data_IF_183885436163
#
_entry.id   IF_183885436163
#
_cell.length_a   1.000
_cell.length_b   1.000
_cell.length_c   1.000
_cell.angle_alpha   90.00
_cell.angle_beta   90.00
_cell.angle_gamma   90.00
#
_symmetry.space_group_name_H-M   'P 1'
#
loop_
_entity.id
_entity.type
_entity.pdbx_description
1 polymer ?
#
# COMPACT_ATOMS: atom_id res chain seq x y z
N UNK A 1 36.63 -57.04 36.41
CA UNK A 1 37.26 -57.78 34.98
C UNK A 1 36.13 -58.53 34.44
N UNK A 2 35.64 -59.19 32.89
CA UNK A 2 35.72 -58.09 31.81
C UNK A 2 34.82 -58.27 31.49
N UNK A 3 33.54 -57.39 30.52
CA UNK A 3 34.26 -56.83 29.23
C UNK A 3 33.56 -55.89 29.23
N UNK A 4 34.44 -54.84 28.29
CA UNK A 4 34.02 -53.71 27.00
C UNK A 4 33.19 -54.96 25.96
N UNK A 5 32.26 -53.91 25.33
CA UNK A 5 32.12 -53.49 24.21
C UNK A 5 31.64 -52.48 23.59
N UNK A 6 32.90 -51.48 22.89
CA UNK A 6 32.64 -50.33 22.51
C UNK A 6 32.12 -50.84 20.83
N UNK A 7 30.87 -50.18 20.52
CA UNK A 7 31.29 -49.54 18.68
C UNK A 7 29.57 -49.11 18.40
N UNK A 8 29.75 -47.69 18.21
CA UNK A 8 29.50 -47.02 17.03
C UNK A 8 28.80 -47.38 15.99
N UNK A 9 27.41 -46.49 15.84
CA UNK A 9 27.06 -46.37 15.20
C UNK A 9 26.44 -44.85 14.60
N UNK A 10 27.88 -44.15 14.17
CA UNK A 10 26.88 -42.75 13.52
C UNK A 10 26.30 -43.17 12.46
N UNK A 11 24.58 -42.85 12.51
CA UNK A 11 23.34 -42.52 12.09
C UNK A 11 22.95 -41.12 11.57
N UNK A 12 23.59 -40.32 10.37
CA UNK A 12 22.94 -39.70 10.04
C UNK A 12 21.64 -39.51 9.69
N UNK A 13 21.34 -38.27 10.43
CA UNK A 13 19.84 -37.75 9.25
C UNK A 13 20.05 -36.54 9.36
N UNK A 14 20.60 -36.14 8.29
CA UNK A 14 20.62 -34.72 7.28
C UNK A 14 19.22 -34.99 6.52
N UNK A 15 18.32 -33.66 6.77
CA UNK A 15 17.62 -33.75 6.13
C UNK A 15 16.42 -33.02 5.83
N UNK A 16 16.10 -31.75 6.31
CA UNK A 16 14.86 -30.89 6.77
C UNK A 16 14.94 -29.29 7.43
N UNK A 17 15.85 -29.05 6.74
CA UNK A 17 15.66 -27.13 6.31
C UNK A 17 14.62 -27.17 5.35
N UNK A 18 13.58 -26.77 5.80
CA UNK A 18 12.58 -26.27 5.69
C UNK A 18 12.50 -24.92 6.66
N UNK A 19 13.03 -23.60 5.72
CA UNK A 19 13.08 -22.29 6.62
C UNK A 19 11.98 -21.30 6.43
N UNK A 20 11.34 -22.25 7.60
CA UNK A 20 10.18 -21.38 8.36
C UNK A 20 10.47 -19.60 8.56
N UNK A 21 11.52 -19.37 7.59
CA UNK A 21 11.51 -17.70 7.39
C UNK A 21 10.42 -16.97 8.24
N UNK A 22 10.39 -16.30 8.89
CA UNK A 22 9.20 -15.20 9.50
C UNK A 22 8.42 -14.59 8.12
N UNK A 23 7.61 -15.40 7.53
CA UNK A 23 7.10 -14.41 6.47
C UNK A 23 7.20 -13.13 6.56
N UNK A 24 7.41 -12.29 5.68
CA UNK A 24 7.31 -10.93 5.66
C UNK A 24 6.26 -10.19 6.60
N UNK A 25 6.32 -9.90 7.67
CA UNK A 25 5.70 -9.04 8.72
C UNK A 25 5.06 -8.28 7.63
N UNK A 26 3.68 -8.52 7.23
CA UNK A 26 3.10 -7.10 6.88
C UNK A 26 3.53 -5.57 7.30
N UNK A 27 4.69 -5.23 7.35
CA UNK A 27 5.60 -4.21 7.77
C UNK A 27 4.33 -2.35 6.96
N UNK A 28 3.87 -1.80 7.47
CA UNK A 28 3.76 -0.76 7.01
C UNK A 28 2.19 -0.50 6.01
N UNK A 29 1.82 -1.53 6.42
CA UNK A 29 0.06 -1.09 5.81
C UNK A 29 -0.52 0.14 6.42
N UNK A 30 -0.22 1.27 6.44
CA UNK A 30 -0.32 2.35 6.82
C UNK A 30 -2.19 2.38 6.00
N UNK A 31 -3.11 2.33 7.00
CA UNK A 31 -4.35 2.41 6.81
C UNK A 31 -5.44 2.60 5.76
N UNK A 32 -5.28 2.57 4.69
CA UNK A 32 -5.59 2.89 3.70
C UNK A 32 -7.18 3.74 4.23
N UNK A 33 -7.32 4.99 4.04
CA UNK A 33 -8.52 5.65 4.54
C UNK A 33 -9.46 5.93 3.19
N UNK A 34 -10.59 5.24 3.24
CA UNK A 34 -11.64 5.41 2.20
C UNK A 34 -12.67 5.82 2.45
N UNK A 35 -13.39 6.79 1.78
CA UNK A 35 -14.57 7.47 1.57
C UNK A 35 -15.86 6.64 0.25
N UNK A 36 -16.92 6.67 0.42
CA UNK A 36 -18.03 6.09 -0.29
C UNK A 36 -18.46 7.40 -0.89
N UNK A 37 -19.06 7.61 -2.39
CA UNK A 37 -19.50 8.85 -2.53
C UNK A 37 -20.45 8.30 -3.42
N UNK A 38 -21.92 8.41 -3.42
CA UNK A 38 -22.69 8.47 -4.74
C UNK A 38 -22.27 9.39 -5.37
N UNK A 39 -22.09 9.02 -7.23
CA UNK A 39 -22.23 9.81 -8.33
C UNK A 39 -23.24 10.65 -8.08
N UNK A 40 -23.04 12.67 -8.49
CA UNK A 40 -23.78 13.31 -8.57
C UNK A 40 -25.90 13.02 -9.05
N UNK A 41 -25.18 11.96 -10.15
CA UNK A 41 -26.36 11.35 -10.72
C UNK A 41 -27.48 10.51 -9.77
N UNK A 42 -27.11 9.85 -8.71
CA UNK A 42 -27.57 9.06 -8.21
C UNK A 42 -28.24 9.51 -6.90
N UNK A 43 -27.86 10.77 -6.61
CA UNK A 43 -27.95 11.61 -5.24
C UNK A 43 -29.57 11.23 -4.85
N UNK A 44 -30.25 11.39 -5.72
CA UNK A 44 -31.99 11.39 -5.65
C UNK A 44 -32.15 10.09 -5.52
N UNK A 45 -31.55 8.82 -6.27
CA UNK A 45 -32.07 7.56 -5.76
C UNK A 45 -32.59 6.94 -4.28
N UNK A 46 -33.42 6.63 -4.04
CA UNK A 46 -33.53 6.36 -2.97
C UNK A 46 -32.77 4.93 -2.24
N UNK A 47 -32.65 4.38 -3.15
CA UNK A 47 -31.50 2.72 -2.80
C UNK A 47 -30.11 3.42 -2.28
N UNK A 48 -29.54 5.09 -2.71
CA UNK A 48 -28.26 5.17 -1.68
C UNK A 48 -28.34 5.10 -0.16
N UNK A 49 -30.05 5.46 0.32
CA UNK A 49 -29.92 5.27 1.66
C UNK A 49 -29.87 3.57 2.58
N UNK A 50 -29.95 2.72 1.41
CA UNK A 50 -29.97 1.74 1.79
C UNK A 50 -28.33 0.68 1.45
N UNK A 51 -27.91 1.39 0.22
CA UNK A 51 -26.40 1.28 -0.28
C UNK A 51 -25.44 1.98 0.73
N UNK A 52 -25.50 3.13 0.78
CA UNK A 52 -24.42 4.05 2.16
C UNK A 52 -24.39 3.08 2.92
N UNK A 53 -24.71 2.81 4.03
CA UNK A 53 -24.49 2.26 5.55
C UNK A 53 -23.90 0.77 5.14
N UNK A 54 -24.61 0.04 4.08
CA UNK A 54 -24.28 -1.34 3.52
C UNK A 54 -22.79 -1.78 3.17
N UNK A 55 -22.25 -0.26 2.14
CA UNK A 55 -21.12 -0.27 1.55
C UNK A 55 -20.07 0.12 2.61
N UNK A 56 -20.52 0.82 4.22
CA UNK A 56 -19.44 1.13 5.49
C UNK A 56 -19.57 0.37 5.80
N UNK A 57 -20.53 -0.97 6.20
CA UNK A 57 -20.71 -2.38 6.97
C UNK A 57 -19.70 -3.07 6.16
N UNK A 58 -20.05 -3.16 4.87
CA UNK A 58 -18.71 -4.07 4.46
C UNK A 58 -17.45 -3.94 4.06
N UNK A 59 -17.14 -2.53 3.78
CA UNK A 59 -15.75 -1.91 3.76
C UNK A 59 -15.14 -2.76 5.33
N UNK A 60 -15.69 -1.93 6.44
CA UNK A 60 -15.25 -2.13 7.79
C UNK A 60 -14.56 -3.53 8.03
N UNK A 61 -15.56 -4.65 7.48
CA UNK A 61 -15.46 -5.93 7.90
C UNK A 61 -14.41 -6.49 6.75
N UNK A 62 -13.95 -5.85 5.89
CA UNK A 62 -12.69 -6.04 5.40
C UNK A 62 -11.28 -4.94 5.48
N UNK A 63 -11.26 -4.98 6.34
CA UNK A 63 -10.64 -4.05 7.55
C UNK A 63 -10.38 -2.39 6.53
N UNK A 64 -11.13 -2.02 5.80
CA UNK A 64 -10.73 -0.69 5.12
C UNK A 64 -11.05 0.39 5.93
N UNK A 65 -10.23 1.57 6.51
CA UNK A 65 -10.37 2.54 7.50
C UNK A 65 -11.58 3.40 6.98
N UNK A 66 -12.38 3.27 7.03
CA UNK A 66 -13.38 4.29 6.43
C UNK A 66 -13.80 5.68 7.36
N UNK A 67 -13.77 6.80 6.55
CA UNK A 67 -13.81 7.92 6.99
C UNK A 67 -15.15 8.75 6.41
N UNK A 68 -16.00 9.63 6.92
CA UNK A 68 -16.85 10.46 6.62
C UNK A 68 -16.53 12.00 5.79
N UNK A 69 -14.84 12.52 6.21
CA UNK A 69 -14.65 13.54 5.23
C UNK A 69 -13.90 13.34 4.44
N UNK A 70 -14.32 13.71 2.68
CA UNK A 70 -13.42 13.50 1.83
C UNK A 70 -12.13 13.95 2.05
N UNK A 71 -11.88 15.07 2.96
CA UNK A 71 -10.41 15.83 3.08
C UNK A 71 -9.18 14.60 4.15
N UNK A 72 -10.15 14.02 3.95
CA UNK A 72 -9.37 12.64 5.79
C UNK A 72 -9.37 11.51 4.69
N UNK A 73 -9.75 11.17 3.50
CA UNK A 73 -9.50 10.23 2.58
C UNK A 73 -8.70 10.49 1.77
N UNK A 74 -7.80 9.31 1.93
CA UNK A 74 -6.40 8.79 0.80
C UNK A 74 -7.38 8.01 -0.48
N UNK A 75 -8.31 7.72 -0.62
CA UNK A 75 -8.96 6.89 -1.54
C UNK A 75 -10.57 7.46 -1.59
N UNK A 76 -11.03 7.94 -2.72
CA UNK A 76 -12.32 8.47 -2.89
C UNK A 76 -12.85 7.45 -3.98
N UNK A 77 -14.18 6.65 -3.51
CA UNK A 77 -14.95 5.59 -4.43
C UNK A 77 -16.25 6.07 -4.22
N UNK A 78 -16.05 6.39 -5.93
CA UNK A 78 -17.33 7.00 -6.27
C UNK A 78 -18.23 5.91 -7.03
N UNK A 79 -19.55 5.61 -6.74
CA UNK A 79 -20.42 4.68 -7.17
C UNK A 79 -21.69 5.20 -7.87
N UNK A 80 -22.17 4.20 -8.76
CA UNK A 80 -22.92 4.43 -9.93
C UNK A 80 -24.26 3.40 -9.03
N UNK A 81 -25.63 3.63 -9.44
CA UNK A 81 -26.42 2.56 -9.54
C UNK A 81 -27.25 2.24 -10.60
N UNK A 82 -27.32 1.21 -11.08
CA UNK A 82 -28.25 1.08 -12.47
C UNK A 82 -29.69 -0.07 -11.63
N UNK A 83 -30.25 0.11 -12.00
CA UNK A 83 -31.47 -0.64 -11.43
C UNK A 83 -31.84 -0.95 -12.81
N UNK A 84 -32.38 -2.27 -13.00
CA UNK A 84 -32.90 -2.94 -13.82
C UNK A 84 -34.27 -3.87 -13.85
N UNK A 85 -35.18 -3.87 -14.14
CA UNK A 85 -36.84 -4.50 -13.90
C UNK A 85 -36.84 -5.01 -15.33
N UNK A 86 -37.66 -6.63 -14.62
CA UNK A 86 -37.78 -7.29 -16.26
C UNK A 86 -38.68 -8.14 -15.51
N UNK A 87 -39.15 -9.39 -16.10
CA UNK A 87 -40.16 -10.64 -16.10
C UNK A 87 -39.55 -11.44 -15.18
N UNK A 88 -38.47 -11.32 -14.71
CA UNK A 88 -37.80 -12.13 -13.42
C UNK A 88 -37.52 -11.63 -12.24
N UNK A 89 -38.20 -10.12 -11.84
CA UNK A 89 -38.20 -9.05 -11.20
C UNK A 89 -37.11 -7.77 -11.36
N UNK A 90 -36.20 -7.68 -10.61
CA UNK A 90 -35.40 -6.25 -10.19
C UNK A 90 -34.03 -6.87 -9.84
N UNK A 91 -33.16 -6.58 -10.80
CA UNK A 91 -31.92 -6.44 -10.05
C UNK A 91 -30.90 -5.36 -10.36
N UNK A 92 -30.46 -4.89 -9.29
CA UNK A 92 -29.59 -3.90 -9.00
C UNK A 92 -28.09 -4.23 -9.42
N UNK A 93 -27.19 -3.45 -10.46
CA UNK A 93 -26.35 -3.40 -10.30
C UNK A 93 -25.21 -2.00 -9.74
N UNK A 94 -24.28 -2.04 -8.85
CA UNK A 94 -23.80 -0.96 -8.24
C UNK A 94 -21.93 -1.11 -9.23
N UNK A 95 -21.91 0.07 -9.71
CA UNK A 95 -20.91 0.34 -10.70
C UNK A 95 -19.82 1.26 -9.35
N UNK A 96 -18.57 0.74 -9.10
CA UNK A 96 -17.24 1.47 -8.33
C UNK A 96 -16.14 1.85 -8.64
N UNK A 97 -16.00 3.46 -8.51
CA UNK A 97 -14.74 3.63 -9.20
C UNK A 97 -13.87 4.48 -8.28
N UNK A 98 -12.66 4.20 -7.91
CA UNK A 98 -11.71 4.72 -6.84
C UNK A 98 -10.33 5.19 -6.98
N UNK A 99 -10.68 6.29 -6.77
CA UNK A 99 -9.54 7.12 -7.15
C UNK A 99 -8.38 7.91 -5.98
N UNK A 100 -7.78 8.10 -6.27
CA UNK A 100 -6.66 8.73 -4.91
C UNK A 100 -7.22 9.92 -5.17
N UNK A 101 -7.20 10.25 -3.90
CA UNK A 101 -7.97 11.81 -3.87
C UNK A 101 -7.28 12.33 -3.93
N UNK A 102 -5.58 12.86 -3.59
CA UNK A 102 -4.99 13.93 -3.82
C UNK A 102 -4.62 13.95 -5.20
N UNK A 103 -4.92 13.21 -6.25
CA UNK A 103 -4.46 13.16 -7.51
C UNK A 103 -5.44 13.21 -8.78
N UNK A 104 -6.64 12.96 -8.31
CA UNK A 104 -8.01 12.25 -9.09
C UNK A 104 -7.28 10.69 -10.15
N UNK A 105 -6.06 10.42 -9.68
CA UNK A 105 -5.67 9.16 -10.50
C UNK A 105 -6.80 7.99 -10.23
N UNK A 106 -7.22 7.20 -11.13
CA UNK A 106 -8.36 6.08 -10.82
C UNK A 106 -7.28 5.13 -10.86
N UNK A 107 -7.58 4.49 -9.52
CA UNK A 107 -6.58 3.21 -8.78
C UNK A 107 -7.59 1.94 -9.49
N UNK A 108 -8.73 1.68 -9.27
CA UNK A 108 -9.39 0.39 -9.33
C UNK A 108 -10.79 0.99 -9.91
N UNK A 109 -11.66 0.14 -11.03
CA UNK A 109 -13.32 0.35 -11.48
C UNK A 109 -13.53 -1.21 -11.27
N UNK A 110 -14.39 -1.66 -10.46
CA UNK A 110 -15.21 -2.33 -10.15
C UNK A 110 -16.84 -2.26 -10.40
N UNK A 111 -17.46 -3.44 -10.98
CA UNK A 111 -19.08 -3.83 -10.86
C UNK A 111 -19.55 -4.82 -10.47
N UNK A 112 -20.67 -4.66 -9.83
CA UNK A 112 -21.11 -6.08 -8.97
C UNK A 112 -22.98 -5.40 -8.95
N UNK A 113 -23.30 -6.95 -9.35
CA UNK A 113 -25.17 -7.23 -9.61
C UNK A 113 -25.29 -7.63 -8.70
N UNK A 114 -26.75 -7.98 -8.21
CA UNK A 114 -27.26 -8.41 -7.47
C UNK A 114 -28.26 -9.74 -8.66
N UNK A 115 -28.52 -10.91 -7.89
CA UNK A 115 -29.13 -11.66 -8.32
C UNK A 115 -31.04 -10.80 -8.59
N UNK A 116 -31.40 -11.55 -9.26
CA UNK A 116 -32.83 -10.89 -10.10
C UNK A 116 -33.62 -11.20 -8.15
N UNK A 117 -33.91 -9.73 -7.72
CA UNK A 117 -35.60 -9.74 -6.62
C UNK A 117 -36.28 -9.95 -6.53
N UNK A 118 -37.83 -10.31 -5.98
CA UNK A 118 -39.02 -9.45 -6.24
C UNK A 118 -39.12 -8.08 -6.22
N UNK A 119 -40.00 -7.23 -7.66
CA UNK A 119 -40.10 -6.09 -7.93
C UNK A 119 -41.08 -5.29 -6.78
N UNK A 120 -40.59 -5.60 -5.78
CA UNK A 120 -41.22 -4.93 -4.49
C UNK A 120 -40.20 -4.11 -3.69
N UNK A 121 -40.77 -3.08 -2.83
CA UNK A 121 -39.60 -2.70 -1.91
C UNK A 121 -38.33 -3.14 -1.47
N UNK A 122 -39.34 -4.39 -0.93
CA UNK A 122 -38.57 -5.30 -0.39
C UNK A 122 -36.93 -5.90 -1.09
N UNK A 123 -37.45 -6.30 -1.95
CA UNK A 123 -37.11 -7.29 -3.33
C UNK A 123 -35.80 -6.03 -3.97
N UNK A 124 -36.22 -4.87 -3.95
CA UNK A 124 -35.29 -3.95 -4.19
C UNK A 124 -34.39 -3.29 -3.54
N UNK A 125 -34.64 -3.29 -1.78
CA UNK A 125 -33.58 -3.06 -0.88
C UNK A 125 -32.92 -4.67 -0.69
N UNK A 126 -33.31 -5.57 -1.22
CA UNK A 126 -32.60 -6.50 -0.64
C UNK A 126 -31.53 -6.92 -1.85
N UNK A 127 -31.79 -6.50 -2.90
CA UNK A 127 -31.07 -6.65 -4.60
C UNK A 127 -29.74 -5.54 -4.29
N UNK A 128 -29.90 -4.68 -3.64
CA UNK A 128 -28.78 -3.04 -3.70
C UNK A 128 -28.37 -3.40 -2.42
N UNK A 129 -28.64 -4.52 -1.27
CA UNK A 129 -27.61 -5.07 -0.13
C UNK A 129 -26.62 -5.69 -0.93
N UNK A 130 -27.16 -6.78 -1.62
CA UNK A 130 -26.03 -7.75 -2.31
C UNK A 130 -25.12 -7.19 -3.19
N UNK A 131 -26.04 -6.53 -3.98
CA UNK A 131 -24.75 -5.51 -4.92
C UNK A 131 -24.15 -4.81 -4.56
N UNK A 132 -24.25 -4.38 -3.26
CA UNK A 132 -23.28 -3.34 -2.60
C UNK A 132 -22.16 -4.17 -1.80
N UNK A 133 -22.56 -5.46 -0.95
CA UNK A 133 -22.15 -6.15 -0.21
C UNK A 133 -20.68 -7.01 -1.22
N UNK A 134 -21.09 -7.10 -2.90
CA UNK A 134 -20.04 -7.95 -3.65
C UNK A 134 -19.41 -6.66 -4.35
N UNK A 135 -19.95 -5.38 -4.34
CA UNK A 135 -19.00 -4.61 -4.84
C UNK A 135 -18.07 -4.36 -4.13
N UNK A 136 -17.93 -4.33 -2.48
CA UNK A 136 -16.80 -4.74 -1.94
C UNK A 136 -16.09 -5.63 -1.92
N UNK A 137 -16.31 -6.70 -2.27
CA UNK A 137 -15.51 -7.72 -2.13
C UNK A 137 -14.94 -7.73 -3.11
N UNK A 138 -15.10 -7.50 -4.59
CA UNK A 138 -14.37 -7.70 -5.32
C UNK A 138 -13.10 -6.05 -5.48
N UNK A 139 -13.78 -5.08 -5.13
CA UNK A 139 -13.15 -3.65 -4.81
C UNK A 139 -11.59 -3.48 -3.52
N UNK A 140 -11.99 -4.28 -2.72
CA UNK A 140 -11.10 -4.27 -1.43
C UNK A 140 -9.75 -4.69 -1.60
N UNK A 141 -9.43 -6.00 -2.29
CA UNK A 141 -8.45 -6.81 -2.42
C UNK A 141 -7.64 -5.71 -3.62
N UNK A 142 -8.27 -5.51 -4.72
CA UNK A 142 -8.19 -4.53 -5.70
C UNK A 142 -7.33 -3.03 -5.18
N UNK A 143 -7.63 -2.75 -4.37
CA UNK A 143 -7.45 -1.19 -3.76
C UNK A 143 -6.09 -1.50 -3.25
N UNK A 144 -6.03 -2.51 -2.16
CA UNK A 144 -4.74 -3.33 -1.52
C UNK A 144 -3.70 -3.24 -2.53
N UNK A 145 -3.70 -4.07 -2.97
CA UNK A 145 -2.83 -4.24 -4.53
C UNK A 145 -2.06 -2.59 -5.41
N UNK A 146 -3.80 -2.23 -5.54
CA UNK A 146 -3.45 -0.82 -6.65
C UNK A 146 -2.64 -0.13 -5.75
N UNK A 147 -3.08 -0.09 -4.65
CA UNK A 147 -2.28 1.40 -3.32
C UNK A 147 -0.59 0.79 -3.25
N UNK A 148 -0.56 -0.65 -2.41
CA UNK A 148 0.36 -1.14 -2.79
C UNK A 148 1.67 -1.10 -3.44
N UNK A 149 1.13 -0.80 -4.87
CA UNK A 149 1.84 -0.66 -6.10
C UNK A 149 1.99 1.07 -6.54
N UNK A 150 1.74 1.42 -5.57
CA UNK A 150 1.77 3.17 -5.83
C UNK A 150 3.37 3.60 -5.58
N UNK A 151 4.17 4.03 -6.37
CA UNK A 151 5.30 4.54 -6.77
C UNK A 151 6.02 3.16 -6.68
N UNK A 152 5.83 2.32 -6.80
CA UNK A 152 7.05 1.19 -7.80
C UNK A 152 6.99 1.77 -9.26
N UNK A 153 8.46 1.99 -9.61
CA UNK A 153 8.82 2.21 -10.81
C UNK A 153 9.04 3.66 -10.91
N UNK A 154 8.47 4.71 -9.98
CA UNK A 154 8.56 5.71 -10.19
C UNK A 154 10.37 6.52 -8.84
N UNK A 155 10.81 7.74 -10.28
CA UNK A 155 12.05 8.31 -9.91
C UNK A 155 11.62 9.18 -8.72
N UNK A 156 12.92 8.87 -7.94
CA UNK A 156 12.77 9.57 -6.51
C UNK A 156 14.41 10.48 -6.75
N UNK A 157 14.17 11.52 -6.18
CA UNK A 157 15.66 12.31 -5.82
C UNK A 157 15.54 12.41 -4.59
N UNK A 158 17.21 12.01 -4.52
CA UNK A 158 17.57 11.75 -2.69
C UNK A 158 18.68 13.12 -2.90
N UNK A 159 18.26 14.14 -2.11
CA UNK A 159 19.80 15.09 -1.95
C UNK A 159 20.20 14.91 -0.48
N UNK A 160 21.01 14.48 -0.47
CA UNK A 160 22.72 14.32 0.52
C UNK A 160 22.83 15.37 0.92
N UNK A 161 23.06 16.21 2.12
CA UNK A 161 23.61 16.98 2.46
C UNK A 161 24.42 16.81 4.07
N UNK A 162 25.83 17.08 3.38
CA UNK A 162 26.96 16.99 4.21
C UNK A 162 27.78 18.18 5.05
N UNK A 163 27.67 18.11 6.34
CA UNK A 163 27.85 19.45 7.17
C UNK A 163 29.57 19.02 7.09
N UNK A 164 30.49 19.78 7.45
CA UNK A 164 32.09 19.73 7.19
C UNK A 164 32.56 18.56 7.87
N UNK A 165 31.71 18.15 9.17
CA UNK A 165 32.55 16.94 9.96
C UNK A 165 31.77 15.89 9.48
N UNK A 166 30.95 15.64 8.35
CA UNK A 166 30.92 14.56 7.76
C UNK A 166 31.25 14.81 6.03
N UNK A 167 31.59 15.75 5.36
CA UNK A 167 32.16 15.66 4.33
C UNK A 167 33.21 14.13 4.05
N UNK A 168 34.36 14.19 4.77
CA UNK A 168 35.00 13.13 4.67
C UNK A 168 34.46 11.96 4.72
N UNK A 169 33.38 11.43 4.62
CA UNK A 169 32.71 10.39 4.07
C UNK A 169 31.68 10.34 3.44
N UNK A 170 32.10 11.51 2.51
CA UNK A 170 31.12 11.23 1.08
C UNK A 170 31.27 10.01 -0.04
N UNK A 171 32.16 9.86 0.19
CA UNK A 171 32.66 8.04 -0.74
C UNK A 171 32.14 6.77 -0.05
N UNK A 172 31.79 6.66 1.61
CA UNK A 172 31.46 5.52 1.98
C UNK A 172 30.18 5.50 1.71
N UNK A 173 29.65 7.29 1.66
CA UNK A 173 28.04 7.49 1.94
C UNK A 173 27.25 6.83 0.38
N UNK A 174 27.99 7.37 -0.34
CA UNK A 174 27.91 7.10 -2.30
C UNK A 174 28.07 5.85 -2.11
N UNK A 175 29.08 4.78 -1.90
CA UNK A 175 29.19 3.59 -1.79
C UNK A 175 27.81 2.27 -1.19
N UNK A 176 27.94 3.03 -0.29
CA UNK A 176 26.33 2.47 0.70
C UNK A 176 25.24 2.41 0.11
N UNK A 177 24.87 3.86 -0.61
CA UNK A 177 23.82 3.77 -1.44
C UNK A 177 24.07 2.99 -2.50
N UNK A 178 24.95 3.07 -3.62
CA UNK A 178 24.98 2.39 -4.39
C UNK A 178 24.80 0.81 -4.21
N UNK A 179 25.60 0.68 -3.34
CA UNK A 179 25.31 -1.06 -3.10
C UNK A 179 23.92 -1.04 -2.37
N UNK A 180 22.81 -0.34 -2.30
CA UNK A 180 21.53 -0.45 -2.27
C UNK A 180 20.68 -1.17 -3.41
N UNK A 181 21.67 -1.29 -4.64
CA UNK A 181 21.29 -1.70 -5.95
C UNK A 181 21.39 -1.04 -7.32
N UNK A 182 20.85 -1.74 -8.00
CA UNK A 182 20.89 -1.39 -9.42
C UNK A 182 20.03 -0.18 -9.95
N UNK A 183 19.32 0.68 -9.18
CA UNK A 183 18.04 1.22 -8.76
C UNK A 183 18.63 2.69 -8.38
N UNK A 184 20.05 2.90 -7.73
CA UNK A 184 20.44 4.08 -7.85
C UNK A 184 21.53 4.85 -8.31
N UNK A 185 21.11 5.73 -8.58
CA UNK A 185 22.54 6.34 -9.96
C UNK A 185 22.34 7.88 -8.70
N UNK A 186 24.12 7.88 -9.07
CA UNK A 186 24.52 9.52 -8.29
C UNK A 186 24.45 10.27 -9.61
N UNK A 187 23.70 11.27 -9.56
CA UNK A 187 23.79 12.23 -10.57
C UNK A 187 24.61 13.78 -10.27
N UNK A 188 24.95 14.28 -9.38
CA UNK A 188 25.90 15.05 -8.95
C UNK A 188 26.57 14.89 -7.64
N UNK A 189 27.75 15.46 -7.64
CA UNK A 189 28.47 15.87 -6.38
C UNK A 189 29.57 16.78 -6.20
N UNK A 190 29.05 16.86 -4.74
CA UNK A 190 29.95 18.51 -4.60
C UNK A 190 30.48 18.30 -3.12
N UNK A 191 31.33 18.96 -2.86
CA UNK A 191 32.01 19.07 -1.24
C UNK A 191 31.32 18.69 -0.09
N UNK A 192 30.04 19.04 -0.77
CA UNK A 192 29.07 19.24 0.87
C UNK A 192 27.71 18.81 0.48
N UNK A 193 27.14 18.25 -0.98
CA UNK A 193 25.92 17.52 -1.34
C UNK A 193 26.50 16.58 -2.47
N UNK A 194 25.35 15.57 -2.50
CA UNK A 194 25.00 14.13 -3.56
C UNK A 194 24.04 14.18 -3.57
N UNK A 195 23.81 13.76 -4.88
CA UNK A 195 22.28 13.90 -5.42
C UNK A 195 22.27 12.80 -6.18
N UNK A 196 21.37 11.89 -5.64
CA UNK A 196 20.93 10.45 -6.45
C UNK A 196 19.66 10.32 -6.78
N UNK A 197 19.11 9.55 -8.27
CA UNK A 197 18.03 9.10 -8.87
C UNK A 197 17.37 7.79 -8.45
N UNK A 198 16.81 7.43 -7.29
CA UNK A 198 16.05 6.19 -7.21
C UNK A 198 15.05 5.71 -7.82
N UNK A 199 15.18 4.64 -8.20
CA UNK A 199 13.97 3.85 -8.69
C UNK A 199 13.25 3.27 -7.53
N UNK A 200 11.99 4.10 -7.16
CA UNK A 200 11.42 3.21 -5.96
C UNK A 200 10.36 2.10 -6.79
N UNK A 201 10.61 0.81 -5.55
CA UNK A 201 10.11 -0.18 -5.47
C UNK A 201 7.98 0.71 -4.54
N UNK A 202 8.70 1.02 -3.32
CA UNK A 202 7.98 1.31 -2.26
C UNK A 202 7.56 3.31 -2.33
N UNK A 203 6.80 3.78 -1.33
CA UNK A 203 6.65 4.93 -0.97
C UNK A 203 7.89 5.84 -0.55
N UNK A 204 7.95 6.87 -0.57
CA UNK A 204 8.95 7.61 -0.67
C UNK A 204 9.55 7.00 1.44
N UNK A 205 8.55 7.82 1.82
CA UNK A 205 8.50 7.16 3.84
C UNK A 205 9.66 5.89 3.80
N UNK A 206 9.06 4.49 3.30
CA UNK A 206 9.69 3.29 3.96
C UNK A 206 10.97 3.15 2.35
N UNK A 207 11.30 3.93 1.80
CA UNK A 207 12.14 3.77 1.13
C UNK A 207 13.20 4.77 2.02
N UNK A 208 13.03 5.96 2.62
CA UNK A 208 13.34 6.52 3.37
C UNK A 208 14.24 5.63 4.19
N UNK A 209 13.47 4.74 5.13
CA UNK A 209 13.61 4.14 6.14
C UNK A 209 14.65 3.10 5.86
N UNK A 210 14.44 2.41 4.77
CA UNK A 210 15.15 1.36 4.39
C UNK A 210 16.60 1.75 4.14
N UNK A 211 16.70 2.90 3.22
CA UNK A 211 17.83 3.85 3.52
C UNK A 211 18.74 3.91 4.49
N UNK A 212 17.78 4.83 5.70
CA UNK A 212 18.15 4.47 6.87
C UNK A 212 18.96 3.79 8.00
N UNK A 213 18.14 2.19 7.47
CA UNK A 213 18.99 0.70 8.12
C UNK A 213 20.34 0.74 7.92
N UNK A 214 20.74 1.44 6.27
CA UNK A 214 22.18 0.91 5.73
C UNK A 214 22.99 2.25 6.12
N UNK A 215 22.60 3.27 6.16
CA UNK A 215 23.45 4.80 6.30
C UNK A 215 23.60 4.47 7.93
N UNK A 216 22.87 4.28 8.98
CA UNK A 216 23.51 3.88 10.10
C UNK A 216 24.34 2.84 10.00
N UNK A 217 24.68 1.94 9.50
CA UNK A 217 25.65 1.03 9.61
C UNK A 217 27.25 1.55 9.16
N UNK A 218 27.11 3.16 9.80
CA UNK A 218 28.73 3.93 8.82
C UNK A 218 28.45 4.69 10.06
N UNK A 219 29.58 4.55 10.98
CA UNK A 219 29.99 4.51 12.50
C UNK A 219 30.49 6.37 12.51
N UNK A 220 29.95 7.11 13.35
CA UNK A 220 29.70 8.05 13.82
C UNK A 220 29.18 9.06 13.29
N UNK A 221 28.18 8.80 12.38
CA UNK A 221 26.84 9.82 11.91
C UNK A 221 25.87 9.62 12.20
N UNK A 222 24.94 11.31 12.75
CA UNK A 222 23.74 11.73 13.04
C UNK A 222 22.85 11.84 11.32
N UNK A 223 21.67 10.69 11.04
CA UNK A 223 21.06 11.40 10.49
C UNK A 223 19.92 11.99 10.51
N UNK A 224 19.13 12.96 9.60
CA UNK A 224 18.14 13.52 9.92
C UNK A 224 17.67 13.67 8.56
N UNK A 225 16.24 13.22 8.23
CA UNK A 225 15.52 12.66 7.06
C UNK A 225 14.54 13.35 7.18
N UNK A 226 14.62 14.08 5.81
CA UNK A 226 13.03 15.07 5.81
C UNK A 226 12.30 14.71 4.08
N UNK A 227 10.81 14.35 4.62
CA UNK A 227 10.51 13.75 3.28
C UNK A 227 9.67 15.69 2.80
N UNK A 228 10.04 15.48 1.60
CA UNK A 228 9.80 16.94 0.68
C UNK A 228 8.46 16.68 -0.07
N UNK A 229 8.43 15.86 -0.73
CA UNK A 229 7.30 15.00 -1.54
C UNK A 229 8.22 13.54 -2.04
N UNK A 230 6.56 12.74 -2.48
CA UNK A 230 6.68 11.61 -2.73
C UNK A 230 7.90 10.85 -3.74
N UNK A 231 8.21 12.18 -4.56
CA UNK A 231 9.60 12.26 -5.96
C UNK A 231 10.71 12.73 -5.13
N UNK A 232 10.91 13.67 -3.52
CA UNK A 232 12.16 14.44 -3.21
C UNK A 232 12.13 13.99 -1.88
N UNK A 233 13.43 13.50 -1.76
CA UNK A 233 13.77 12.76 -0.16
C UNK A 233 15.14 13.76 0.13
N UNK A 234 15.27 14.48 1.37
CA UNK A 234 16.55 14.90 1.60
C UNK A 234 17.15 14.32 2.80
N UNK A 235 18.51 14.44 2.98
CA UNK A 235 19.33 13.63 4.31
C UNK A 235 20.20 14.66 4.17
N UNK A 236 20.05 14.78 5.76
CA UNK A 236 21.12 15.81 6.59
C UNK A 236 21.88 14.92 7.15
N UNK A 237 23.58 15.06 7.19
CA UNK A 237 24.29 13.91 7.54
C UNK A 237 25.37 14.91 8.55
N UNK A 238 25.49 14.75 9.67
CA UNK A 238 26.66 15.13 10.42
C UNK A 238 27.54 14.20 11.33
N UNK A 239 28.52 14.36 11.85
CA UNK A 239 29.45 13.57 12.72
C UNK A 239 28.95 13.54 14.08
N UNK A 240 28.67 12.50 14.47
CA UNK A 240 28.35 12.52 16.44
C UNK A 240 29.17 12.93 16.92
#
# INVERSE_FOLDING_TARGET
MPRLLARKSVLLLAAGLLLAGPLPRAAARGRLTVIFVPDPSCRTNKLVEVIAPELQAAGQARQLKLVDDAGLAKVLVQYFIITRSGPGGVQVEIEGRAFENASGKLLVQQAAASEFQSDDDAGRQAAARQAARSLVELLAPRLAEAYAARGRGRRVMLQVTLDESAAGRADDIVSVLQAAGDQVKLRGRSARSLVFVLRARAPARELAESLAGRIEKLPGLRLDWQLVSESALLLHLRAR
#
